data_IF_640190107390
#
_entry.id   IF_640190107390
#
_cell.length_a   1.000
_cell.length_b   1.000
_cell.length_c   1.000
_cell.angle_alpha   90.00
_cell.angle_beta   90.00
_cell.angle_gamma   90.00
#
_symmetry.space_group_name_H-M   'P 1'
#
loop_
_entity.id
_entity.type
_entity.pdbx_description
1 polymer ?
#
# COMPACT_ATOMS: atom_id res chain seq x y z
N UNK A 1 -19.25 -0.27 22.12
CA UNK A 1 -18.27 -1.67 21.70
C UNK A 1 -16.69 -1.09 21.48
N UNK A 2 -16.17 -1.44 22.19
CA UNK A 2 -14.43 -1.53 21.93
C UNK A 2 -13.72 -1.44 20.72
N UNK A 3 -13.12 0.00 19.91
CA UNK A 3 -12.27 -0.07 18.49
C UNK A 3 -11.27 -1.00 18.73
N UNK A 4 -10.17 -1.03 19.85
CA UNK A 4 -8.92 -1.44 20.73
C UNK A 4 -9.15 -2.89 20.14
N UNK A 5 -9.99 -4.08 20.77
CA UNK A 5 -10.53 -5.05 20.91
C UNK A 5 -10.49 -5.49 18.63
N UNK A 6 -11.56 -4.92 18.25
CA UNK A 6 -11.88 -5.32 17.30
C UNK A 6 -10.19 -4.87 16.11
N UNK A 7 -9.16 -4.26 16.60
CA UNK A 7 -8.45 -4.54 15.93
C UNK A 7 -7.41 -5.57 15.99
N UNK A 8 -7.15 -5.48 17.36
CA UNK A 8 -6.80 -7.21 17.69
C UNK A 8 -7.37 -8.59 16.73
N UNK A 9 -9.04 -8.56 16.62
CA UNK A 9 -9.55 -9.59 16.46
C UNK A 9 -8.82 -9.37 14.78
N UNK A 10 -8.81 -8.09 14.07
CA UNK A 10 -8.46 -7.63 12.54
C UNK A 10 -7.30 -8.32 12.38
N UNK A 11 -6.76 -7.99 13.03
CA UNK A 11 -4.80 -8.58 13.24
C UNK A 11 -4.69 -9.94 13.14
N UNK A 12 -5.13 -10.77 14.06
CA UNK A 12 -5.84 -11.95 14.25
C UNK A 12 -5.87 -13.00 12.94
N UNK A 13 -6.87 -12.13 12.60
CA UNK A 13 -8.03 -12.86 11.23
C UNK A 13 -6.92 -12.55 10.16
N UNK A 14 -6.20 -11.51 9.71
CA UNK A 14 -5.52 -11.07 9.09
C UNK A 14 -4.32 -12.18 8.74
N UNK A 15 -3.36 -12.76 9.60
CA UNK A 15 -2.55 -14.00 9.97
C UNK A 15 -2.79 -14.91 9.66
N UNK A 16 -4.21 -15.33 10.45
CA UNK A 16 -4.73 -16.51 10.18
C UNK A 16 -5.08 -16.92 8.83
N UNK A 17 -5.90 -15.60 8.11
CA UNK A 17 -6.65 -16.34 7.26
C UNK A 17 -6.56 -15.52 5.54
N UNK A 18 -5.46 -14.32 5.68
CA UNK A 18 -4.88 -13.84 4.92
C UNK A 18 -3.97 -13.69 4.17
N UNK A 19 -2.93 -14.27 4.58
CA UNK A 19 -1.39 -14.53 4.73
C UNK A 19 -1.27 -16.61 4.78
N UNK A 20 -0.43 -16.76 3.68
CA UNK A 20 0.24 -18.31 3.77
C UNK A 20 1.25 -18.56 4.82
N UNK A 21 1.55 -17.19 5.00
CA UNK A 21 2.39 -17.28 6.45
C UNK A 21 3.65 -15.88 6.38
N UNK A 22 4.14 -16.13 7.35
CA UNK A 22 4.79 -15.14 7.65
C UNK A 22 6.47 -15.62 7.69
N UNK A 23 7.22 -15.15 6.17
CA UNK A 23 8.07 -15.78 6.28
C UNK A 23 8.82 -15.32 4.55
N UNK A 24 9.68 -15.59 3.91
CA UNK A 24 10.47 -15.39 2.58
C UNK A 24 10.36 -16.06 1.44
N UNK A 25 9.50 -17.15 2.10
CA UNK A 25 8.87 -18.08 0.38
C UNK A 25 7.73 -17.65 -0.19
N UNK A 26 7.62 -17.77 -1.60
CA UNK A 26 6.67 -17.55 -2.72
C UNK A 26 5.90 -17.44 -1.93
N UNK A 27 4.78 -16.14 -2.39
CA UNK A 27 3.67 -15.78 -1.50
C UNK A 27 3.78 -15.47 -0.14
N UNK A 28 4.34 -15.73 0.61
CA UNK A 28 4.30 -15.54 2.08
C UNK A 28 4.44 -13.92 2.55
N UNK A 29 4.34 -13.65 3.71
CA UNK A 29 4.29 -12.33 3.80
C UNK A 29 2.96 -11.12 3.34
N UNK A 30 2.43 -12.13 2.10
CA UNK A 30 1.81 -11.00 0.82
C UNK A 30 -0.17 -11.24 1.53
N UNK A 31 -0.27 -10.10 2.15
CA UNK A 31 -2.02 -10.00 1.92
C UNK A 31 -2.81 -10.37 1.03
N UNK A 32 -4.22 -11.26 1.03
CA UNK A 32 -4.66 -11.78 0.33
C UNK A 32 -5.46 -10.35 0.40
N UNK A 33 -6.11 -9.91 -0.52
CA UNK A 33 -7.43 -8.94 -0.32
C UNK A 33 -8.37 -9.19 0.28
N UNK A 34 -9.46 -10.47 -0.60
CA UNK A 34 -10.91 -10.95 -0.18
C UNK A 34 -10.71 -12.47 -0.42
N UNK A 35 -11.25 -12.92 0.33
CA UNK A 35 -12.09 -14.38 0.49
C UNK A 35 -13.51 -14.66 -0.07
N UNK A 36 -13.46 -15.25 -1.28
CA UNK A 36 -15.17 -15.35 -1.71
C UNK A 36 -15.85 -16.34 -1.25
N UNK A 37 -17.22 -16.26 -0.91
CA UNK A 37 -17.92 -16.88 0.07
C UNK A 37 -18.72 -18.04 -1.07
N UNK A 38 -19.11 -17.49 -2.49
CA UNK A 38 -19.76 -18.06 -3.07
C UNK A 38 -18.84 -19.42 -3.87
N UNK A 39 -17.74 -19.00 -4.14
CA UNK A 39 -16.86 -19.75 -4.60
C UNK A 39 -16.03 -20.54 -4.04
N UNK A 40 -15.45 -20.00 -2.77
CA UNK A 40 -13.80 -20.33 -2.22
C UNK A 40 -12.50 -19.97 -2.44
N UNK A 41 -12.64 -18.83 -3.53
CA UNK A 41 -11.50 -18.26 -4.33
C UNK A 41 -10.66 -17.48 -3.16
N UNK A 42 -9.52 -17.40 -3.09
CA UNK A 42 -8.77 -16.28 -2.29
C UNK A 42 -8.28 -15.86 -3.02
N UNK A 43 -7.98 -14.58 -2.90
CA UNK A 43 -7.26 -13.28 -3.82
C UNK A 43 -6.28 -12.71 -3.87
N UNK A 44 -4.95 -12.43 -4.50
CA UNK A 44 -3.95 -11.54 -4.43
C UNK A 44 -3.92 -10.69 -5.61
N UNK A 45 -5.25 -10.45 -6.68
CA UNK A 45 -5.08 -8.94 -7.55
C UNK A 45 -4.91 -8.20 -6.98
N UNK A 46 -3.77 -7.44 -7.43
CA UNK A 46 -2.71 -5.81 -6.86
C UNK A 46 -2.37 -5.75 -5.57
N UNK A 47 -1.84 -7.50 -4.91
CA UNK A 47 -1.32 -6.94 -3.96
C UNK A 47 -0.41 -6.55 -3.10
N UNK A 48 0.97 -6.13 -4.10
CA UNK A 48 1.53 -4.79 -3.52
C UNK A 48 0.37 -3.68 -2.83
N UNK A 49 -0.34 -3.05 -3.27
CA UNK A 49 -1.46 -2.20 -2.83
C UNK A 49 -1.43 -2.83 -1.26
N UNK A 50 -2.72 -3.69 -1.09
CA UNK A 50 -1.65 -4.61 0.14
C UNK A 50 -0.79 -4.95 1.46
N UNK A 51 0.00 -5.10 0.35
CA UNK A 51 2.05 -4.95 0.93
C UNK A 51 2.18 -3.67 1.84
N UNK A 52 1.68 -2.29 0.81
CA UNK A 52 2.09 -1.11 1.24
C UNK A 52 1.13 -0.72 2.09
N UNK A 53 -0.09 -1.24 1.95
CA UNK A 53 -1.16 -0.98 3.55
C UNK A 53 -0.59 -1.52 4.83
N UNK A 54 -0.04 -3.16 4.48
CA UNK A 54 0.62 -3.71 5.51
C UNK A 54 1.61 -3.41 5.78
N UNK A 55 2.45 -2.87 5.17
CA UNK A 55 3.40 -2.28 5.87
C UNK A 55 3.40 -0.76 6.84
N UNK A 56 2.38 -0.44 6.31
CA UNK A 56 1.80 1.06 7.10
C UNK A 56 1.12 0.51 8.42
N UNK A 57 0.33 -0.34 8.18
CA UNK A 57 -0.32 -1.07 9.36
C UNK A 57 0.94 -1.35 10.78
N UNK A 58 1.74 -1.96 10.21
CA UNK A 58 2.62 -2.61 10.89
C UNK A 58 3.97 -1.26 11.92
N UNK A 59 4.19 -0.48 10.66
CA UNK A 59 4.99 0.63 11.01
C UNK A 59 4.42 1.37 12.84
N UNK A 60 3.19 1.67 12.22
CA UNK A 60 2.21 2.53 13.07
C UNK A 60 2.17 1.97 14.37
N UNK A 61 2.07 0.36 14.33
CA UNK A 61 1.27 -1.16 15.15
C UNK A 61 2.48 -0.49 16.18
N UNK A 62 4.11 -0.65 15.75
CA UNK A 62 5.06 -0.92 16.44
C UNK A 62 5.11 0.63 17.37
N UNK A 63 5.10 1.83 16.28
CA UNK A 63 5.48 2.99 17.56
C UNK A 63 3.65 3.05 18.19
N UNK A 64 2.82 2.62 18.19
CA UNK A 64 2.07 2.31 19.36
C UNK A 64 2.55 1.47 20.76
N UNK A 65 2.62 0.33 20.17
CA UNK A 65 3.23 -0.69 21.12
C UNK A 65 4.30 -0.20 21.74
N UNK A 66 5.52 0.41 21.20
CA UNK A 66 6.16 0.98 21.89
C UNK A 66 6.06 2.60 23.00
N UNK A 67 4.98 3.34 22.49
CA UNK A 67 4.33 4.32 23.19
C UNK A 67 3.77 3.41 24.94
N UNK A 68 3.15 2.27 24.86
CA UNK A 68 2.60 1.93 25.68
C UNK A 68 3.59 0.60 25.92
N UNK A 69 4.70 0.61 26.04
CA UNK A 69 5.52 -0.42 26.79
C UNK A 69 5.49 -2.04 26.29
N UNK A 70 4.25 -2.15 25.16
CA UNK A 70 4.29 -3.26 24.87
C UNK A 70 5.23 -4.14 23.94
N UNK A 71 5.17 -5.57 23.86
CA UNK A 71 6.13 -6.50 22.90
C UNK A 71 6.19 -6.05 21.58
N UNK A 72 6.80 -5.77 20.86
CA UNK A 72 7.57 -5.15 19.46
C UNK A 72 8.05 -6.23 18.71
N UNK A 73 8.46 -7.16 19.15
CA UNK A 73 9.12 -8.31 18.06
C UNK A 73 8.59 -8.80 16.99
N UNK A 74 7.18 -9.72 17.14
CA UNK A 74 6.56 -9.89 16.49
C UNK A 74 5.90 -8.91 15.48
N UNK A 75 5.95 -8.02 15.67
CA UNK A 75 5.95 -6.78 14.66
C UNK A 75 6.83 -6.41 13.96
N UNK A 76 7.94 -6.52 14.35
CA UNK A 76 9.58 -6.57 13.40
C UNK A 76 9.68 -7.67 13.05
N UNK A 77 9.20 -9.05 13.45
CA UNK A 77 9.24 -9.74 12.39
C UNK A 77 8.63 -9.46 11.14
N UNK A 78 7.38 -8.96 11.55
CA UNK A 78 6.55 -8.94 10.36
C UNK A 78 7.46 -8.11 9.04
N UNK A 79 7.20 -6.67 9.49
CA UNK A 79 8.11 -6.10 9.24
C UNK A 79 9.11 -5.92 8.19
N UNK A 80 10.08 -6.87 8.93
CA UNK A 80 11.48 -7.54 8.15
C UNK A 80 10.97 -8.61 7.25
N UNK A 81 10.12 -9.42 7.20
CA UNK A 81 9.46 -10.64 6.12
C UNK A 81 8.80 -9.61 5.23
N UNK A 82 7.58 -8.77 5.23
CA UNK A 82 7.01 -7.96 4.50
C UNK A 82 8.05 -7.02 3.56
N UNK A 83 9.27 -6.81 4.33
CA UNK A 83 10.25 -5.65 3.11
C UNK A 83 10.88 -6.75 2.54
N UNK A 84 10.87 -8.35 3.13
CA UNK A 84 11.66 -8.90 2.37
C UNK A 84 10.95 -9.60 0.64
N UNK A 85 9.83 -9.18 1.06
CA UNK A 85 8.64 -9.86 0.19
C UNK A 85 8.59 -9.03 -0.92
N UNK A 86 8.79 -7.81 -0.86
CA UNK A 86 9.17 -6.64 -1.35
C UNK A 86 10.55 -7.01 -2.21
N UNK A 87 11.72 -7.25 -1.79
CA UNK A 87 12.91 -7.15 -2.17
C UNK A 87 12.64 -8.34 -3.09
N UNK A 88 12.45 -9.16 -2.67
CA UNK A 88 11.97 -10.77 -4.25
C UNK A 88 10.95 -10.37 -4.92
N UNK A 89 9.71 -9.81 -4.98
CA UNK A 89 9.21 -9.31 -5.64
C UNK A 89 9.98 -8.17 -7.09
N UNK A 90 10.56 -7.52 -6.36
CA UNK A 90 11.80 -6.71 -7.21
C UNK A 90 12.66 -7.68 -7.91
N UNK A 91 13.10 -8.55 -6.98
CA UNK A 91 14.30 -9.31 -7.28
C UNK A 91 13.95 -10.34 -8.46
N UNK A 92 12.89 -10.71 -8.42
CA UNK A 92 12.65 -12.26 -9.46
C UNK A 92 12.02 -11.32 -10.62
N UNK A 93 11.24 -10.26 -10.88
CA UNK A 93 9.91 -9.53 -11.53
C UNK A 93 10.32 -9.86 -13.35
N UNK A 94 11.52 -9.89 -13.59
CA UNK A 94 12.24 -9.71 -15.03
C UNK A 94 12.33 -11.43 -15.46
N UNK A 95 12.05 -12.16 -14.27
CA UNK A 95 12.14 -13.89 -14.66
C UNK A 95 10.48 -14.42 -15.06
N UNK A 96 9.47 -13.26 -14.76
CA UNK A 96 8.20 -13.98 -15.35
C UNK A 96 8.01 -13.08 -16.74
N UNK A 97 8.88 -12.87 -17.57
CA UNK A 97 8.87 -11.63 -18.77
C UNK A 97 10.11 -12.42 -19.74
N UNK A 98 9.39 -12.22 -20.95
CA UNK A 98 10.55 -12.85 -22.54
C UNK A 98 10.18 -11.90 -23.08
N UNK A 99 12.09 -11.32 -23.88
CA UNK A 99 12.30 -10.53 -24.92
C UNK A 99 11.32 -10.84 -26.23
N UNK A 100 11.83 -10.19 -27.14
CA UNK A 100 11.44 -10.53 -28.55
C UNK A 100 11.98 -11.84 -29.54
N UNK A 101 12.99 -12.32 -28.46
CA UNK A 101 13.78 -13.59 -28.76
C UNK A 101 13.16 -14.41 -28.51
N UNK A 102 12.10 -14.43 -27.26
CA UNK A 102 11.58 -15.19 -26.19
C UNK A 102 12.49 -15.90 -25.07
N UNK A 103 13.95 -14.94 -25.22
CA UNK A 103 14.64 -14.88 -24.00
C UNK A 103 14.14 -14.38 -22.76
N UNK A 104 14.47 -15.66 -21.23
CA UNK A 104 13.74 -15.58 -20.22
C UNK A 104 14.96 -14.24 -19.66
N UNK A 105 13.65 -12.59 -19.28
CA UNK A 105 14.86 -11.98 -17.95
C UNK A 105 15.36 -12.46 -16.96
N UNK A 106 16.58 -11.97 -16.61
CA UNK A 106 17.25 -12.23 -15.54
C UNK A 106 17.22 -11.39 -14.10
N UNK A 107 17.28 -11.88 -12.85
CA UNK A 107 16.78 -11.43 -11.61
C UNK A 107 17.64 -9.99 -11.95
N UNK A 108 16.66 -8.95 -11.72
CA UNK A 108 17.71 -7.79 -11.00
C UNK A 108 17.00 -7.16 -9.89
N UNK A 109 18.00 -6.16 -9.14
CA UNK A 109 17.04 -5.63 -8.20
C UNK A 109 17.53 -3.95 -8.80
N UNK A 110 16.33 -3.13 -9.43
CA UNK A 110 16.30 -2.24 -10.56
C UNK A 110 15.17 -1.28 -10.32
N UNK A 111 14.00 -2.03 -8.91
CA UNK A 111 13.20 -1.26 -8.68
C UNK A 111 11.88 -1.59 -9.09
N UNK A 112 12.09 -2.05 -10.62
CA UNK A 112 10.51 -3.16 -11.03
C UNK A 112 10.44 -3.85 -10.44
N UNK A 113 9.38 -4.27 -10.52
CA UNK A 113 8.40 -5.78 -9.48
C UNK A 113 7.61 -6.20 -9.74
N UNK A 114 7.32 -7.59 -9.77
CA UNK A 114 5.74 -7.74 -10.14
C UNK A 114 4.62 -7.54 -8.78
N UNK A 115 3.41 -7.68 -9.00
CA UNK A 115 2.48 -7.41 -7.70
C UNK A 115 2.14 -8.31 -7.65
N UNK A 116 2.40 -9.83 -7.35
CA UNK A 116 2.67 -10.78 -6.98
C UNK A 116 3.47 -12.00 -7.05
N UNK A 117 3.64 -13.06 -6.91
CA UNK A 117 4.17 -14.16 -7.35
C UNK A 117 3.56 -15.63 -6.60
N UNK A 118 2.07 -15.62 -6.49
CA UNK A 118 1.63 -16.38 -6.31
C UNK A 118 1.01 -17.69 -6.85
N UNK A 119 1.88 -18.39 -7.32
CA UNK A 119 1.30 -19.40 -8.16
C UNK A 119 0.54 -20.83 -7.98
N UNK A 120 0.94 -21.78 -6.88
CA UNK A 120 0.41 -23.08 -6.37
C UNK A 120 0.97 -22.95 -4.93
N UNK A 121 -0.57 -22.99 -4.44
CA UNK A 121 -0.60 -23.05 -2.61
C UNK A 121 -0.67 -24.61 -2.49
N UNK A 122 -0.36 -25.02 -1.66
CA UNK A 122 0.25 -26.62 -0.90
C UNK A 122 -0.81 -26.70 -0.30
N UNK A 123 -0.93 -28.29 -0.27
CA UNK A 123 -1.92 -28.61 0.65
C UNK A 123 -2.15 -28.28 2.04
N UNK A 124 -0.59 -27.94 2.44
CA UNK A 124 -1.13 -27.49 4.16
C UNK A 124 -1.30 -26.00 4.13
N UNK A 125 -1.02 -25.21 3.05
CA UNK A 125 -1.44 -24.10 2.81
C UNK A 125 -2.82 -24.00 3.14
N UNK A 126 -3.34 -24.35 2.02
CA UNK A 126 -4.78 -24.45 1.96
C UNK A 126 -5.05 -24.69 3.49
N UNK A 127 -4.96 -26.30 4.53
CA UNK A 127 -5.47 -26.27 5.58
C UNK A 127 -4.72 -25.52 6.13
N UNK A 128 -3.91 -24.76 6.56
CA UNK A 128 -3.67 -23.20 7.67
C UNK A 128 -4.37 -22.43 6.88
N UNK A 129 -4.61 -21.85 5.67
CA UNK A 129 -6.17 -20.65 5.42
C UNK A 129 -7.27 -21.38 5.77
N UNK A 130 -7.68 -22.67 5.80
CA UNK A 130 -9.05 -22.92 6.29
C UNK A 130 -9.68 -23.26 7.88
N UNK A 131 -7.92 -23.48 8.52
CA UNK A 131 -8.12 -23.79 10.13
C UNK A 131 -8.66 -22.18 10.87
N UNK A 132 -9.80 -22.20 11.22
CA UNK A 132 -10.97 -21.65 11.81
C UNK A 132 -12.06 -20.53 10.84
N UNK A 133 -11.28 -20.35 9.52
CA UNK A 133 -12.26 -19.79 8.41
C UNK A 133 -13.16 -20.00 8.81
N UNK A 134 -13.91 -19.30 8.57
CA UNK A 134 -15.83 -19.52 8.13
C UNK A 134 -16.28 -19.68 6.82
N UNK A 135 -14.86 -19.31 5.89
CA UNK A 135 -14.70 -19.63 4.24
C UNK A 135 -13.88 -20.87 4.15
N UNK A 136 -14.38 -21.92 3.73
CA UNK A 136 -13.10 -22.70 3.08
C UNK A 136 -12.84 -22.14 1.67
N UNK A 137 -11.04 -21.67 1.69
CA UNK A 137 -10.95 -21.78 0.65
C UNK A 137 -10.57 -23.18 -0.29
N UNK A 138 -10.64 -23.10 -1.77
CA UNK A 138 -10.23 -23.83 -2.31
C UNK A 138 -9.89 -23.94 -3.64
N UNK A 139 -9.94 -22.56 -4.10
CA UNK A 139 -9.14 -21.81 -5.27
C UNK A 139 -8.28 -20.47 -5.00
N UNK A 140 -7.03 -19.92 -6.05
CA UNK A 140 -6.61 -19.15 -6.07
C UNK A 140 -6.74 -18.38 -7.14
N UNK A 141 -6.76 -16.70 -6.72
CA UNK A 141 -6.63 -15.96 -7.91
C UNK A 141 -6.04 -14.94 -7.52
N UNK A 142 -4.75 -14.82 -8.83
CA UNK A 142 -3.25 -14.36 -8.62
C UNK A 142 -3.00 -13.71 -9.98
N UNK A 143 -2.65 -12.46 -9.90
CA UNK A 143 -2.38 -11.52 -10.91
C UNK A 143 -0.91 -12.31 -11.78
N UNK A 144 -0.39 -13.36 -11.24
CA UNK A 144 0.67 -14.48 -11.85
C UNK A 144 -0.06 -15.40 -13.04
N UNK A 145 -1.20 -15.51 -12.24
CA UNK A 145 -1.76 -16.90 -12.72
C UNK A 145 -2.58 -16.80 -13.97
N UNK A 146 -2.70 -15.14 -14.27
CA UNK A 146 -3.48 -14.45 -15.77
C UNK A 146 -2.71 -14.25 -16.75
N UNK A 147 -2.31 -15.59 -17.44
CA UNK A 147 -1.57 -15.42 -18.12
C UNK A 147 -1.70 -15.03 -19.83
N UNK A 148 -1.39 -14.62 -20.52
CA UNK A 148 -1.95 -13.91 -21.92
C UNK A 148 -1.50 -15.14 -22.60
N UNK A 149 -2.17 -15.95 -23.70
CA UNK A 149 -1.85 -17.14 -24.30
C UNK A 149 -1.12 -16.59 -25.37
N UNK A 150 -1.32 -15.74 -26.12
CA UNK A 150 -0.44 -15.24 -26.72
C UNK A 150 1.01 -14.95 -26.44
N UNK A 151 1.31 -14.42 -25.19
CA UNK A 151 2.72 -14.18 -24.44
C UNK A 151 3.45 -15.30 -23.72
N UNK A 152 2.35 -16.15 -23.44
CA UNK A 152 2.93 -17.03 -22.55
C UNK A 152 3.41 -16.43 -20.99
N UNK A 153 2.72 -15.37 -20.62
CA UNK A 153 2.90 -14.42 -19.30
C UNK A 153 2.10 -13.72 -19.02
N UNK A 154 1.84 -13.03 -17.58
CA UNK A 154 0.69 -12.33 -17.32
C UNK A 154 1.10 -10.96 -17.43
N UNK A 155 0.42 -9.75 -18.45
CA UNK A 155 0.70 -8.93 -18.27
C UNK A 155 0.51 -7.53 -17.04
N UNK A 156 -0.94 -8.65 -16.75
CA UNK A 156 -1.18 -8.30 -15.34
C UNK A 156 -0.63 -8.01 -14.12
N UNK A 157 0.34 -8.80 -14.15
CA UNK A 157 1.33 -8.87 -12.93
C UNK A 157 1.93 -7.74 -13.39
N UNK A 158 2.35 -6.79 -13.96
CA UNK A 158 3.67 -5.91 -13.76
C UNK A 158 2.84 -4.91 -12.78
N UNK A 159 4.12 -4.67 -12.24
CA UNK A 159 3.75 -2.81 -11.66
C UNK A 159 3.13 -1.97 -12.17
N UNK A 160 2.38 -1.18 -11.36
CA UNK A 160 1.62 0.06 -11.94
C UNK A 160 1.70 1.36 -10.93
N UNK A 161 1.86 2.35 -11.73
CA UNK A 161 1.95 3.58 -11.09
C UNK A 161 0.79 3.82 -9.50
N UNK A 162 -0.39 3.06 -9.25
CA UNK A 162 -1.01 2.96 -8.40
C UNK A 162 -0.49 2.21 -6.93
N UNK A 163 0.27 0.86 -7.48
CA UNK A 163 1.10 0.17 -6.41
C UNK A 163 2.03 0.93 -6.06
N UNK A 164 2.96 1.62 -6.84
CA UNK A 164 4.07 3.04 -6.61
C UNK A 164 3.56 3.23 -5.29
N UNK A 165 2.56 4.09 -5.47
CA UNK A 165 2.05 4.80 -4.72
C UNK A 165 1.52 4.17 -3.10
N UNK A 166 1.09 3.17 -3.30
CA UNK A 166 0.56 2.83 -2.16
C UNK A 166 2.24 2.01 -0.85
N UNK A 167 2.79 1.63 -1.90
CA UNK A 167 4.19 0.97 -1.43
C UNK A 167 4.56 1.82 -0.77
N UNK A 168 5.14 3.41 -1.93
CA UNK A 168 5.58 4.45 -1.20
C UNK A 168 5.08 4.82 0.00
N UNK A 169 3.46 4.99 0.37
CA UNK A 169 3.14 5.16 1.40
C UNK A 169 3.23 4.47 2.65
N UNK A 170 3.09 3.03 2.70
CA UNK A 170 3.79 1.75 3.64
C UNK A 170 5.14 2.45 3.86
N UNK A 171 5.76 2.66 3.23
CA UNK A 171 7.61 3.22 3.33
C UNK A 171 8.32 4.19 4.00
N UNK A 172 7.07 5.21 3.82
CA UNK A 172 7.13 6.57 4.28
C UNK A 172 6.83 6.03 5.92
N UNK A 173 5.94 5.59 5.85
CA UNK A 173 5.36 5.44 7.33
C UNK A 173 6.41 4.45 8.17
N UNK A 174 7.25 3.70 7.81
CA UNK A 174 8.35 3.08 8.41
C UNK A 174 9.35 3.75 8.41
N UNK A 175 9.61 4.68 7.68
CA UNK A 175 10.29 6.20 7.93
C UNK A 175 10.33 6.63 8.56
N UNK A 176 9.20 7.02 9.48
CA UNK A 176 8.43 7.86 10.49
C UNK A 176 8.97 7.43 11.24
N UNK A 177 8.47 6.29 11.85
CA UNK A 177 8.03 5.51 12.67
C UNK A 177 9.13 4.59 13.22
N UNK A 178 9.97 3.99 12.27
CA UNK A 178 10.73 2.59 12.56
C UNK A 178 12.32 3.51 13.17
N UNK A 179 13.14 3.48 14.35
CA UNK A 179 14.24 3.52 14.55
C UNK A 179 15.19 3.31 13.75
N UNK A 180 16.40 3.84 13.53
CA UNK A 180 17.63 3.45 12.16
C UNK A 180 18.18 2.38 13.36
N UNK A 181 17.98 1.64 14.27
CA UNK A 181 18.58 0.63 15.30
C UNK A 181 17.55 -0.71 15.01
N UNK A 182 16.55 -0.83 14.27
CA UNK A 182 15.45 -1.64 14.63
C UNK A 182 15.69 -2.59 13.72
N UNK A 183 16.14 -3.87 13.74
CA UNK A 183 16.89 -5.26 13.60
C UNK A 183 15.74 -6.41 13.80
N UNK A 184 15.65 -7.49 12.71
CA UNK A 184 15.16 -8.37 13.47
C UNK A 184 16.17 -9.54 13.80
N UNK A 185 16.65 -10.23 14.75
CA UNK A 185 17.01 -11.09 15.37
C UNK A 185 16.40 -12.51 15.41
N UNK A 186 17.16 -13.58 14.96
CA UNK A 186 16.85 -15.16 15.38
C UNK A 186 18.13 -15.26 16.06
N UNK A 187 17.73 -16.11 17.01
CA UNK A 187 18.87 -16.89 17.71
C UNK A 187 20.32 -15.85 17.84
N UNK A 188 20.03 -14.57 18.25
CA UNK A 188 20.91 -13.84 18.04
C UNK A 188 21.87 -13.11 17.61
N UNK A 189 21.27 -13.98 15.82
CA UNK A 189 21.76 -13.37 14.82
C UNK A 189 20.96 -12.16 14.07
N UNK A 190 21.43 -11.18 13.51
CA UNK A 190 21.12 -10.11 12.45
C UNK A 190 20.79 -10.72 11.69
N UNK A 191 19.53 -10.48 11.19
CA UNK A 191 18.94 -10.84 9.77
C UNK A 191 18.75 -9.84 8.86
N UNK A 192 19.54 -10.34 7.44
CA UNK A 192 19.70 -9.07 6.60
C UNK A 192 18.84 -9.21 5.20
N UNK A 193 18.28 -8.32 4.79
CA UNK A 193 17.25 -8.28 3.48
C UNK A 193 18.52 -8.09 2.90
N UNK A 194 18.27 -8.85 1.50
CA UNK A 194 20.03 -8.43 0.48
C UNK A 194 19.74 -7.48 -0.40
N UNK A 195 19.14 -6.30 -0.30
CA UNK A 195 19.62 -5.39 -1.18
C UNK A 195 20.91 -4.71 -0.99
N UNK A 196 21.72 -5.55 -2.21
CA UNK A 196 23.72 -4.44 -2.78
C UNK A 196 23.97 -4.51 -1.20
N UNK A 197 24.50 -5.18 -0.76
CA UNK A 197 25.55 -5.57 0.46
C UNK A 197 24.89 -6.00 1.54
N UNK A 198 23.36 -6.28 1.66
CA UNK A 198 22.90 -6.87 3.04
C UNK A 198 22.35 -5.05 4.23
N UNK A 199 21.07 -5.33 4.08
CA UNK A 199 21.12 -4.29 4.96
C UNK A 199 20.02 -4.92 6.08
N UNK A 200 20.45 -4.50 7.27
CA UNK A 200 19.53 -5.11 8.72
C UNK A 200 18.64 -4.26 9.01
N UNK A 201 18.98 -2.85 8.81
CA UNK A 201 17.93 -1.74 9.44
C UNK A 201 17.00 -1.84 8.76
N UNK A 202 15.56 -2.08 8.97
CA UNK A 202 14.05 -2.52 8.72
C UNK A 202 13.96 -0.44 7.80
N UNK A 203 14.46 0.68 8.25
CA UNK A 203 14.05 2.22 8.11
C UNK A 203 15.05 2.24 6.77
N UNK A 204 16.96 2.27 7.17
CA UNK A 204 17.40 1.90 5.49
C UNK A 204 16.70 1.46 4.69
N UNK A 205 16.39 0.11 4.86
CA UNK A 205 16.25 -0.70 3.80
C UNK A 205 15.13 0.05 3.06
N UNK A 206 13.67 0.06 3.87
CA UNK A 206 12.85 0.96 3.28
C UNK A 206 13.15 2.46 2.28
N UNK A 207 14.22 3.27 2.61
CA UNK A 207 14.33 4.21 2.33
C UNK A 207 15.24 4.22 0.92
N UNK A 208 16.03 2.62 0.47
CA UNK A 208 16.97 2.31 -0.32
C UNK A 208 15.56 1.50 -1.38
N UNK A 209 14.79 1.02 -1.17
CA UNK A 209 13.40 0.27 -1.88
C UNK A 209 13.09 1.29 -2.43
N UNK A 210 12.45 2.53 -1.43
CA UNK A 210 11.70 4.02 -2.03
C UNK A 210 13.03 4.22 -3.36
N UNK A 211 14.04 4.67 -3.29
CA UNK A 211 15.00 5.34 -4.14
C UNK A 211 15.40 4.49 -5.44
N UNK A 212 15.24 3.19 -5.15
CA UNK A 212 14.97 2.45 -6.09
C UNK A 212 14.16 2.34 -7.14
N UNK A 213 12.42 2.13 -6.53
CA UNK A 213 11.22 2.34 -7.17
C UNK A 213 11.35 3.68 -8.03
N UNK A 214 11.35 4.86 -7.35
CA UNK A 214 11.26 5.99 -7.48
C UNK A 214 12.40 6.66 -9.12
N UNK A 215 13.49 5.75 -8.32
CA UNK A 215 14.96 5.87 -10.10
C UNK A 215 14.27 5.04 -11.59
N UNK A 216 13.73 4.15 -10.70
CA UNK A 216 12.98 3.00 -12.20
C UNK A 216 11.72 4.13 -12.73
N UNK A 217 10.75 4.11 -12.18
CA UNK A 217 10.14 4.58 -12.80
C UNK A 217 10.41 6.06 -13.78
N UNK A 218 11.14 6.82 -13.02
CA UNK A 218 11.76 8.17 -13.93
C UNK A 218 12.35 7.97 -14.75
N UNK A 219 13.12 6.67 -15.42
CA UNK A 219 14.32 6.19 -15.66
C UNK A 219 13.98 6.43 -17.24
N UNK A 220 12.54 6.23 -17.55
CA UNK A 220 12.09 6.50 -19.04
C UNK A 220 11.08 7.78 -18.87
N UNK A 221 11.34 8.89 -18.45
CA UNK A 221 10.54 10.05 -18.16
C UNK A 221 10.71 10.62 -19.61
N UNK A 222 9.72 11.59 -19.70
CA UNK A 222 9.86 12.63 -20.96
C UNK A 222 9.43 13.51 -20.45
N UNK A 223 9.35 14.67 -21.50
CA UNK A 223 8.40 16.41 -20.87
C UNK A 223 6.99 15.92 -20.53
N UNK A 224 6.05 14.76 -21.45
CA UNK A 224 4.66 14.40 -20.73
C UNK A 224 4.48 13.62 -20.33
N UNK A 225 5.11 13.01 -19.12
CA UNK A 225 5.00 11.94 -18.48
C UNK A 225 6.26 10.73 -17.78
N UNK A 226 5.66 10.35 -17.69
CA UNK A 226 6.37 8.92 -16.91
C UNK A 226 6.23 7.84 -16.88
N UNK A 227 6.70 7.08 -17.97
CA UNK A 227 6.49 5.66 -18.90
C UNK A 227 6.75 4.95 -17.80
N UNK A 228 6.17 4.09 -16.84
CA UNK A 228 6.88 2.77 -17.00
C UNK A 228 7.15 1.68 -17.72
N UNK A 229 8.29 1.60 -18.03
CA UNK A 229 8.55 0.50 -18.78
C UNK A 229 8.99 -0.83 -18.61
N UNK A 230 7.99 -2.25 -18.78
CA UNK A 230 8.92 -3.64 -18.06
C UNK A 230 10.54 -3.68 -19.48
N UNK A 231 11.17 -4.09 -18.19
CA UNK A 231 12.73 -3.93 -18.78
C UNK A 231 13.30 -5.16 -19.58
N UNK A 232 12.49 -6.49 -19.12
CA UNK A 232 12.67 -7.49 -19.78
C UNK A 232 12.38 -7.23 -21.67
N UNK A 233 11.16 -6.87 -21.64
CA UNK A 233 10.15 -6.70 -22.55
C UNK A 233 11.07 -5.31 -23.90
N UNK A 234 10.91 -4.31 -23.15
CA UNK A 234 11.04 -2.83 -23.34
C UNK A 234 9.73 -2.44 -23.42
N UNK A 235 8.66 -2.78 -23.76
CA UNK A 235 7.31 -2.58 -23.52
C UNK A 235 6.79 -1.79 -22.41
N UNK A 236 6.00 -0.53 -22.80
CA UNK A 236 5.25 0.10 -21.43
C UNK A 236 4.17 -1.41 -20.89
N UNK A 237 4.47 -1.03 -19.52
CA UNK A 237 3.48 -1.49 -18.61
C UNK A 237 2.09 -1.74 -18.59
N UNK A 238 1.53 -2.63 -19.25
CA UNK A 238 0.26 -2.76 -19.35
C UNK A 238 -1.16 -1.61 -18.90
N UNK A 239 -0.87 -1.90 -17.34
CA UNK A 239 -2.14 -1.63 -16.72
C UNK A 239 -1.05 -0.07 -15.47
N UNK A 240 -1.83 1.18 -15.45
CA UNK A 240 -1.23 1.75 -15.09
C UNK A 240 0.18 2.31 -15.47
N UNK A 241 0.46 2.97 -16.34
CA UNK A 241 1.65 2.96 -17.07
C UNK A 241 2.18 4.36 -16.66
N UNK A 242 1.71 5.34 -16.81
CA UNK A 242 2.34 6.67 -16.86
C UNK A 242 1.63 7.28 -15.49
N UNK A 243 2.75 7.71 -14.78
CA UNK A 243 2.81 8.58 -13.77
C UNK A 243 3.01 9.68 -14.11
N UNK A 244 1.78 10.75 -13.85
CA UNK A 244 1.21 11.54 -14.55
C UNK A 244 2.03 13.09 -13.69
N UNK A 245 2.45 13.89 -14.39
CA UNK A 245 3.43 15.08 -13.59
C UNK A 245 2.69 15.82 -12.47
N UNK A 246 1.63 15.17 -12.17
CA UNK A 246 0.97 16.04 -10.48
C UNK A 246 1.89 14.64 -9.50
N UNK A 247 1.53 13.54 -9.89
CA UNK A 247 3.03 12.34 -9.30
C UNK A 247 4.09 12.64 -9.52
N UNK A 248 4.91 13.46 -10.06
CA UNK A 248 6.01 13.22 -10.28
C UNK A 248 6.50 14.59 -9.94
N UNK A 249 5.90 15.59 -9.06
CA UNK A 249 6.30 16.47 -8.26
C UNK A 249 6.78 16.05 -6.78
N UNK A 250 5.92 14.77 -6.63
CA UNK A 250 5.45 14.21 -5.40
C UNK A 250 6.44 13.16 -5.35
N UNK A 251 6.65 12.35 -6.17
CA UNK A 251 7.68 11.42 -6.40
C UNK A 251 9.34 12.38 -6.07
N UNK A 252 9.10 13.12 -6.77
CA UNK A 252 11.02 14.13 -6.89
C UNK A 252 11.39 14.74 -5.39
N UNK A 253 9.44 15.32 -4.39
CA UNK A 253 9.81 15.06 -3.15
C UNK A 253 10.18 14.48 -2.40
N UNK A 254 9.39 12.79 -2.50
CA UNK A 254 10.00 11.72 -1.91
C UNK A 254 11.54 11.21 -2.43
N UNK A 255 12.04 11.28 -3.08
CA UNK A 255 13.35 10.93 -3.69
C UNK A 255 14.63 11.95 -3.13
N UNK A 256 14.12 13.31 -3.02
CA UNK A 256 14.93 14.33 -2.70
C UNK A 256 15.31 14.20 -1.21
N UNK A 257 14.26 13.77 -0.28
CA UNK A 257 14.01 12.99 1.29
C UNK A 257 15.44 12.01 1.35
N UNK A 258 15.59 10.87 0.44
CA UNK A 258 16.72 10.24 0.84
C UNK A 258 17.76 10.24 -0.04
N UNK A 259 18.32 10.53 -0.96
CA UNK A 259 19.36 11.55 -1.96
C UNK A 259 19.97 12.57 -1.46
N UNK A 260 19.93 13.02 -0.12
CA UNK A 260 20.37 14.33 -0.02
C UNK A 260 20.10 15.75 -0.71
N UNK A 261 18.74 15.64 -1.03
CA UNK A 261 18.72 16.51 -1.97
C UNK A 261 18.36 16.94 -3.21
N UNK A 262 19.14 15.52 -3.93
CA UNK A 262 19.06 15.16 -5.61
C UNK A 262 17.94 14.87 -6.08
N UNK A 263 18.28 15.33 -7.04
CA UNK A 263 16.15 15.61 -7.99
C UNK A 263 16.11 15.04 -9.29
N UNK A 264 14.94 14.03 -9.27
CA UNK A 264 15.07 13.03 -10.37
C UNK A 264 15.11 13.75 -11.32
N UNK A 265 14.58 15.03 -11.94
CA UNK A 265 14.89 15.66 -12.72
C UNK A 265 16.51 16.18 -13.14
N UNK A 266 17.38 15.98 -12.84
CA UNK A 266 18.46 16.49 -12.62
C UNK A 266 18.51 17.88 -13.17
N UNK A 267 19.34 18.41 -14.04
CA UNK A 267 19.70 19.90 -13.40
C UNK A 267 18.64 20.98 -13.83
N UNK A 268 17.49 20.27 -14.87
CA UNK A 268 16.00 20.96 -15.36
C UNK A 268 15.13 21.27 -14.21
N UNK A 269 15.66 21.00 -13.32
CA UNK A 269 14.33 20.73 -11.94
C UNK A 269 13.67 21.79 -11.66
N UNK A 270 14.23 23.10 -11.85
CA UNK A 270 13.17 23.94 -11.59
C UNK A 270 12.25 24.74 -12.65
N UNK A 271 12.48 24.43 -13.91
CA UNK A 271 11.45 24.87 -15.14
C UNK A 271 10.34 24.29 -15.12
N UNK A 272 10.89 22.08 -15.09
CA UNK A 272 9.90 21.47 -14.68
C UNK A 272 9.04 21.45 -13.47
N UNK A 273 9.97 21.36 -12.04
CA UNK A 273 8.73 21.96 -11.08
C UNK A 273 7.78 23.39 -10.74
N UNK A 274 8.35 24.30 -11.94
CA UNK A 274 7.40 25.79 -11.85
C UNK A 274 6.06 25.33 -12.96
N UNK A 275 6.04 24.58 -14.31
CA UNK A 275 5.36 24.13 -14.85
C UNK A 275 4.13 23.03 -14.54
N UNK A 276 4.76 22.18 -14.06
CA UNK A 276 4.06 21.16 -13.28
C UNK A 276 2.93 21.63 -11.79
N UNK A 277 3.59 22.82 -11.16
CA UNK A 277 2.51 23.32 -9.97
C UNK A 277 1.82 24.54 -11.18
N UNK A 278 1.62 24.68 -11.96
CA UNK A 278 0.99 25.13 -12.95
C UNK A 278 -0.30 24.73 -13.20
N UNK A 279 -0.49 23.17 -13.58
CA UNK A 279 -1.10 22.66 -14.67
C UNK A 279 -2.03 21.89 -13.21
N UNK A 280 -0.39 20.92 -11.96
CA UNK A 280 -1.25 20.64 -10.85
C UNK A 280 -2.40 21.90 -10.15
N UNK A 281 -2.97 22.60 -10.31
CA UNK A 281 -3.52 23.43 -9.64
C UNK A 281 -4.91 23.85 -10.51
N UNK A 282 -4.31 23.13 -11.84
CA UNK A 282 -5.85 23.85 -12.46
C UNK A 282 -6.72 22.56 -12.67
N UNK A 283 -5.57 21.29 -12.66
CA UNK A 283 -5.89 19.81 -13.09
C UNK A 283 -6.64 19.84 -11.53
N UNK A 284 -6.04 19.75 -10.52
CA UNK A 284 -6.29 18.55 -8.96
C UNK A 284 -7.93 18.66 -9.13
N UNK A 285 -9.08 19.49 -8.85
CA UNK A 285 -10.25 18.98 -8.77
C UNK A 285 -10.70 18.17 -9.65
N UNK A 286 -10.31 18.21 -11.39
CA UNK A 286 -11.26 17.44 -12.13
C UNK A 286 -9.96 16.29 -11.90
N UNK A 287 -9.26 15.63 -11.57
CA UNK A 287 -8.23 14.26 -11.48
C UNK A 287 -9.29 13.91 -9.81
N UNK A 288 -9.57 14.41 -8.82
CA UNK A 288 -10.08 13.86 -7.99
C UNK A 288 -11.39 13.43 -8.54
N UNK A 289 -12.74 14.39 -8.98
CA UNK A 289 -13.44 14.28 -9.41
C UNK A 289 -13.79 13.25 -10.37
N UNK A 290 -12.45 12.53 -11.39
CA UNK A 290 -12.08 11.07 -11.95
C UNK A 290 -12.41 10.07 -11.63
N UNK A 291 -11.85 9.79 -10.71
CA UNK A 291 -11.77 8.43 -9.11
C UNK A 291 -10.25 8.16 -8.95
N UNK A 292 -9.52 9.50 -9.48
CA UNK A 292 -7.95 9.45 -9.26
C UNK A 292 -8.04 9.67 -7.80
N UNK A 293 -8.92 10.01 -7.12
CA UNK A 293 -8.76 11.20 -5.79
C UNK A 293 -7.54 10.16 -4.93
N UNK A 294 -7.78 8.77 -4.44
CA UNK A 294 -6.98 8.12 -3.38
C UNK A 294 -5.55 8.41 -3.76
N UNK A 295 -4.94 8.28 -5.41
CA UNK A 295 -3.97 8.54 -5.59
C UNK A 295 -3.11 9.94 -5.60
N UNK A 296 -4.04 10.95 -5.52
CA UNK A 296 -3.43 12.33 -5.57
C UNK A 296 -3.43 12.89 -4.10
N UNK A 297 -4.22 12.25 -3.52
CA UNK A 297 -4.53 12.66 -1.89
C UNK A 297 -3.54 11.68 -1.36
N UNK A 298 -3.12 10.73 -1.19
CA UNK A 298 -2.08 9.70 -0.78
C UNK A 298 -0.78 10.28 -1.34
N UNK A 299 -0.44 10.90 -2.80
CA UNK A 299 1.02 11.53 -2.96
C UNK A 299 1.08 12.81 -2.29
N UNK A 300 -0.22 13.62 -2.18
CA UNK A 300 0.33 14.95 -1.57
C UNK A 300 0.14 14.32 -0.06
N UNK A 301 -0.40 13.60 0.65
CA UNK A 301 -0.23 13.65 2.31
C UNK A 301 1.49 12.64 2.49
N UNK A 302 2.09 12.08 1.50
CA UNK A 302 3.60 11.69 2.44
C UNK A 302 4.34 12.30 1.64
N UNK A 303 4.13 13.14 0.47
CA UNK A 303 5.43 13.97 -0.01
C UNK A 303 5.67 15.40 0.61
N UNK A 304 4.21 15.49 1.01
CA UNK A 304 4.30 17.64 1.08
C UNK A 304 4.13 18.29 0.03
N UNK A 305 3.87 17.89 -1.34
CA UNK A 305 4.42 18.40 -2.10
C UNK A 305 3.58 19.39 -2.52
N UNK A 306 2.91 19.99 -1.79
CA UNK A 306 1.99 21.98 -2.04
C UNK A 306 2.32 23.12 -1.04
N UNK A 307 3.70 22.34 -0.55
CA UNK A 307 4.16 22.71 1.16
C UNK A 307 2.65 23.18 2.30
N UNK A 308 3.02 24.34 2.78
CA UNK A 308 2.11 25.11 3.54
C UNK A 308 0.39 24.63 3.41
N UNK A 309 0.54 24.76 1.61
CA UNK A 309 -0.95 24.51 1.28
C UNK A 309 -1.66 23.10 1.28
N UNK A 310 -0.59 21.94 1.54
CA UNK A 310 -1.01 20.32 1.36
C UNK A 310 -2.39 20.13 2.21
N UNK A 311 -2.09 20.47 3.41
CA UNK A 311 -2.75 20.20 4.84
C UNK A 311 -4.21 20.72 4.33
N UNK A 312 -4.26 22.07 4.17
CA UNK A 312 -5.57 22.60 3.74
C UNK A 312 -6.44 21.90 2.16
N UNK A 313 -5.38 21.81 1.06
CA UNK A 313 -5.65 20.56 -0.08
C UNK A 313 -6.42 19.34 0.72
N UNK A 314 -5.52 18.87 0.99
CA UNK A 314 -5.81 17.19 2.00
C UNK A 314 -7.56 17.64 2.47
N UNK A 315 -7.15 18.10 3.62
CA UNK A 315 -8.78 18.09 4.35
C UNK A 315 -9.89 18.65 3.12
N UNK A 316 -9.77 19.46 2.36
CA UNK A 316 -11.07 20.32 1.80
C UNK A 316 -11.64 18.85 0.86
N UNK A 317 -10.18 17.73 0.70
CA UNK A 317 -11.08 16.92 -0.81
C UNK A 317 -11.10 15.33 0.70
N UNK A 318 -10.94 15.44 1.25
CA UNK A 318 -11.00 14.58 2.74
C UNK A 318 -12.25 14.12 3.16
N UNK A 319 -12.68 15.23 3.18
CA UNK A 319 -14.47 14.61 4.18
C UNK A 319 -15.33 15.32 2.91
N UNK A 320 -15.07 15.14 1.72
CA UNK A 320 -16.24 15.95 0.80
C UNK A 320 -16.98 14.42 -0.03
N UNK A 321 -18.01 14.07 0.32
CA UNK A 321 -18.65 13.08 -1.15
C UNK A 321 -18.31 13.61 -2.76
N UNK A 322 -17.47 12.55 -3.11
CA UNK A 322 -17.25 13.23 -4.55
C UNK A 322 -18.47 12.10 -5.47
N UNK A 323 -18.06 11.91 -6.84
CA UNK A 323 -18.95 10.96 -7.59
C UNK A 323 -18.86 9.73 -6.86
N UNK A 324 -20.17 9.09 -6.61
CA UNK A 324 -20.73 7.70 -5.83
C UNK A 324 -20.50 7.65 -4.66
N UNK A 325 -20.40 8.71 -3.35
CA UNK A 325 -19.82 8.68 -2.41
C UNK A 325 -18.66 8.88 -1.70
N UNK A 326 -17.82 8.47 -2.63
CA UNK A 326 -16.43 8.28 -2.40
C UNK A 326 -15.76 9.66 -1.04
N UNK A 327 -14.95 9.07 -0.09
CA UNK A 327 -14.66 10.27 0.67
C UNK A 327 -12.94 9.29 0.98
N UNK A 328 -11.87 10.01 1.33
CA UNK A 328 -10.50 10.22 1.23
C UNK A 328 -10.26 10.47 2.77
N UNK A 329 -11.56 10.17 3.70
CA UNK A 329 -11.14 11.14 5.28
C UNK A 329 -9.55 10.74 5.74
N UNK A 330 -9.46 9.50 5.40
CA UNK A 330 -7.89 9.27 6.12
C UNK A 330 -6.48 9.97 6.01
N UNK A 331 -6.42 10.14 4.58
CA UNK A 331 -5.73 10.93 4.26
C UNK A 331 -4.99 12.27 4.78
N UNK A 332 -6.21 12.80 5.62
CA UNK A 332 -6.26 13.70 6.97
C UNK A 332 -5.40 13.35 7.45
N UNK A 333 -5.56 12.15 8.23
CA UNK A 333 -4.86 11.35 9.46
C UNK A 333 -3.36 11.15 9.19
N UNK A 334 -3.50 10.86 8.15
CA UNK A 334 -2.12 10.34 7.24
C UNK A 334 -1.34 11.54 7.25
N UNK A 335 -1.40 12.41 6.28
CA UNK A 335 -0.11 13.87 6.48
C UNK A 335 -0.17 14.15 8.00
N UNK A 336 -0.81 14.31 8.85
CA UNK A 336 -1.07 15.05 9.93
C UNK A 336 0.04 14.00 11.03
N UNK A 337 -0.28 13.00 10.81
CA UNK A 337 0.69 12.15 11.47
C UNK A 337 2.25 12.55 11.26
N UNK A 338 2.54 11.96 9.67
CA UNK A 338 3.56 12.06 8.98
C UNK A 338 4.60 13.20 9.23
N UNK A 339 3.90 14.36 9.54
CA UNK A 339 4.22 16.04 9.69
C UNK A 339 4.27 16.08 10.94
N UNK A 340 3.60 15.51 11.83
CA UNK A 340 2.90 15.69 13.11
C UNK A 340 3.02 17.15 13.29
N UNK A 341 1.82 17.71 12.32
CA UNK A 341 1.03 19.11 12.52
C UNK A 341 -0.59 19.20 13.32
N UNK A 342 -0.72 19.54 14.37
CA UNK A 342 -1.97 19.93 14.96
C UNK A 342 -2.57 20.53 13.60
N UNK A 343 -4.43 20.10 13.48
CA UNK A 343 -5.03 20.65 12.59
C UNK A 343 -6.83 21.01 13.75
N UNK A 344 -6.99 22.16 13.56
CA UNK A 344 -8.19 22.29 14.53
C UNK A 344 -8.97 21.85 13.80
N UNK A 345 -9.65 21.79 12.51
CA UNK A 345 -10.49 21.05 11.83
C UNK A 345 -10.58 19.51 11.92
N UNK A 346 -9.80 19.15 11.62
CA UNK A 346 -9.30 17.63 11.82
C UNK A 346 -9.90 17.37 13.44
N UNK A 347 -9.31 18.39 14.36
CA UNK A 347 -9.84 18.02 16.17
C UNK A 347 -11.15 17.98 15.82
N UNK A 348 -11.93 18.88 15.29
CA UNK A 348 -13.05 18.78 15.25
C UNK A 348 -14.10 17.45 14.75
N UNK A 349 -13.01 16.77 14.07
CA UNK A 349 -13.60 15.18 13.80
C UNK A 349 -13.55 14.30 14.55
N UNK A 350 -12.73 14.24 15.34
CA UNK A 350 -12.83 13.06 16.49
C UNK A 350 -13.83 12.37 17.06
N UNK A 351 -15.05 12.67 17.03
CA UNK A 351 -16.30 11.97 17.40
C UNK A 351 -16.57 11.12 16.12
N UNK A 352 -16.41 11.94 14.70
CA UNK A 352 -16.95 11.47 13.56
C UNK A 352 -15.81 10.00 13.19
N UNK A 353 -14.66 10.43 13.75
CA UNK A 353 -13.81 9.00 13.70
C UNK A 353 -13.98 7.99 14.38
N UNK A 354 -14.70 8.17 15.63
CA UNK A 354 -15.50 7.16 16.74
C UNK A 354 -15.89 6.72 16.26
N UNK A 355 -16.67 7.01 15.76
CA UNK A 355 -18.21 6.46 15.16
C UNK A 355 -17.79 5.57 13.99
N UNK A 356 -17.20 6.38 12.59
CA UNK A 356 -16.64 5.90 12.26
C UNK A 356 -16.03 4.18 12.18
N UNK A 357 -15.24 4.25 13.04
CA UNK A 357 -14.18 2.84 13.40
C UNK A 357 -15.38 2.07 14.38
N UNK A 358 -16.15 2.49 15.00
CA UNK A 358 -17.04 1.64 15.86
C UNK A 358 -18.45 1.21 15.10
N UNK A 359 -18.51 1.73 13.37
CA UNK A 359 -19.50 0.86 12.91
C UNK A 359 -19.15 0.06 11.90
N UNK A 360 -17.60 -0.78 11.82
CA UNK A 360 -16.74 -1.22 11.51
C UNK A 360 -17.66 -2.46 12.00
N UNK A 361 -17.16 -3.95 11.45
CA UNK A 361 -18.14 -5.09 12.05
C UNK A 361 -17.12 -5.47 12.30
N UNK A 362 -17.44 -6.75 13.97
CA UNK A 362 -17.00 -7.42 14.75
C UNK A 362 -16.01 -8.24 14.10
N UNK A 363 -15.97 -9.06 13.00
CA UNK A 363 -15.24 -10.15 12.19
C UNK A 363 -14.48 -9.72 11.04
N UNK A 364 -14.71 -8.52 11.03
CA UNK A 364 -14.06 -8.36 9.91
C UNK A 364 -14.54 -7.04 8.72
N UNK A 365 -14.44 -6.42 7.54
CA UNK A 365 -15.06 -6.11 6.61
C UNK A 365 -15.24 -7.58 5.76
N UNK A 366 -16.88 -6.83 4.98
CA UNK A 366 -17.23 -7.77 4.04
C UNK A 366 -18.36 -7.33 3.15
N UNK A 367 -18.62 -8.02 2.37
CA UNK A 367 -19.98 -7.56 1.27
C UNK A 367 -20.39 -8.78 0.96
N UNK A 368 -21.80 -9.09 1.29
CA UNK A 368 -22.72 -10.10 0.78
C UNK A 368 -23.75 -9.75 0.09
N UNK A 369 -23.59 -8.85 -0.14
CA UNK A 369 -24.90 -8.02 -1.45
C UNK A 369 -26.56 -7.89 -0.15
N UNK A 370 -26.50 -8.08 0.71
CA UNK A 370 -27.12 -7.73 1.82
C UNK A 370 -27.44 -6.83 1.86
N UNK A 371 -28.74 -5.80 1.78
CA UNK A 371 -28.77 -4.79 2.35
C UNK A 371 -29.17 -4.29 3.59
N UNK A 372 -29.76 -5.34 4.03
CA UNK A 372 -30.64 -5.32 5.94
C UNK A 372 -29.17 -5.23 6.49
N UNK A 373 -27.85 -5.58 6.35
CA UNK A 373 -27.08 -5.94 7.36
C UNK A 373 -25.39 -5.39 6.71
N UNK A 374 -25.32 -4.70 5.85
CA UNK A 374 -24.20 -4.13 5.52
C UNK A 374 -23.71 -3.11 6.94
N UNK A 375 -22.53 -2.69 6.89
CA UNK A 375 -21.94 -1.61 7.67
C UNK A 375 -21.42 -1.34 6.05
N UNK A 376 -22.14 -0.19 5.49
CA UNK A 376 -21.76 0.40 4.55
C UNK A 376 -20.14 0.70 4.01
N UNK A 377 -19.80 1.54 5.00
CA UNK A 377 -18.48 1.88 5.07
C UNK A 377 -17.31 0.75 5.00
N UNK A 378 -17.29 -0.44 5.24
CA UNK A 378 -16.80 -1.45 5.57
C UNK A 378 -17.13 -2.82 4.44
N UNK A 379 -17.71 -2.04 3.41
CA UNK A 379 -17.86 -2.96 2.03
C UNK A 379 -17.99 -3.27 1.25
N UNK A 380 -16.24 -3.03 0.90
CA UNK A 380 -15.44 -2.88 -0.02
C UNK A 380 -13.67 -3.61 0.49
N UNK A 381 -13.39 -4.27 -0.43
CA UNK A 381 -12.07 -5.01 -0.27
C UNK A 381 -10.88 -3.57 -0.02
N UNK A 382 -10.99 -2.10 -0.96
CA UNK A 382 -9.58 -1.42 -0.93
C UNK A 382 -10.56 -0.31 -0.68
N UNK A 383 -11.11 -0.14 0.64
CA UNK A 383 -12.22 1.13 1.04
C UNK A 383 -10.87 2.59 1.19
N UNK A 384 -9.67 2.52 1.41
CA UNK A 384 -8.59 3.58 0.89
C UNK A 384 -8.28 4.04 -0.12
N UNK A 385 -8.56 2.94 -1.17
CA UNK A 385 -8.44 3.06 -2.65
C UNK A 385 -9.73 3.23 -3.39
N UNK A 386 -10.92 2.52 -3.38
CA UNK A 386 -11.90 2.64 -3.93
C UNK A 386 -12.98 2.80 -3.48
N UNK A 387 -12.85 3.88 -2.63
CA UNK A 387 -14.31 4.11 -1.62
C UNK A 387 -15.62 4.20 -2.40
N UNK A 388 -16.05 4.83 -3.61
CA UNK A 388 -16.65 4.28 -4.40
C UNK A 388 -17.44 2.87 -4.19
N UNK A 389 -16.67 1.96 -4.16
CA UNK A 389 -17.04 0.04 -4.69
C UNK A 389 -18.00 0.17 -3.13
N UNK A 390 -18.01 0.49 -2.40
CA UNK A 390 -18.79 0.43 -1.33
C UNK A 390 -20.61 0.25 -1.52
N UNK A 391 -21.11 -0.78 -0.51
CA UNK A 391 -22.06 -1.25 -0.60
C UNK A 391 -22.80 -1.92 -1.80
N UNK A 392 -23.52 -1.41 -2.71
CA UNK A 392 -24.21 -1.97 -3.61
C UNK A 392 -23.10 -1.50 -5.10
N UNK A 393 -22.82 -0.73 -4.76
CA UNK A 393 -21.63 -0.46 -6.02
C UNK A 393 -20.25 -1.61 -5.89
N UNK A 394 -20.11 -2.20 -4.89
CA UNK A 394 -19.33 -3.38 -5.00
C UNK A 394 -19.60 -4.68 -6.21
N UNK A 395 -18.84 -4.03 -7.21
CA UNK A 395 -19.22 -5.01 -8.51
C UNK A 395 -18.22 -6.45 -8.30
N UNK A 396 -17.67 -6.44 -7.10
CA UNK A 396 -17.06 -7.85 -6.86
C UNK A 396 -18.18 -8.87 -6.29
N UNK A 397 -17.70 -10.22 -5.63
CA UNK A 397 -18.27 -11.44 -5.65
C UNK A 397 -18.56 -11.10 -3.72
N UNK A 398 -19.75 -11.82 -3.68
CA UNK A 398 -19.75 -11.70 -2.11
C UNK A 398 -18.05 -12.56 -0.78
N UNK A 399 -17.76 -11.44 -0.56
CA UNK A 399 -16.44 -11.72 -0.22
C UNK A 399 -16.40 -11.08 1.57
N UNK A 400 -15.40 -11.80 2.26
CA UNK A 400 -14.94 -11.20 3.39
C UNK A 400 -13.23 -10.42 2.65
N UNK A 401 -13.26 -8.94 3.42
CA UNK A 401 -12.04 -8.72 3.20
C UNK A 401 -10.91 -8.59 3.97
N UNK A 402 -9.82 -8.25 4.15
CA UNK A 402 -8.61 -8.58 5.12
C UNK A 402 -8.35 -7.61 6.31
N UNK A 403 -8.88 -6.58 6.20
CA UNK A 403 -9.28 -5.16 7.22
C UNK A 403 -7.95 -4.32 7.65
N UNK A 404 -7.28 -4.55 6.25
CA UNK A 404 -5.97 -3.32 6.52
C UNK A 404 -6.24 -2.25 6.39
N UNK A 405 -7.31 -1.76 5.54
CA UNK A 405 -7.89 -0.68 5.60
C UNK A 405 -8.24 0.11 7.18
N UNK A 406 -9.05 -0.60 7.62
CA UNK A 406 -9.38 -0.28 9.24
C UNK A 406 -8.20 -0.23 10.06
N UNK A 407 -7.24 -1.48 9.98
CA UNK A 407 -5.70 -1.20 10.75
C UNK A 407 -5.02 0.13 10.97
N UNK A 408 -5.25 0.30 9.40
CA UNK A 408 -4.39 1.68 9.23
C UNK A 408 -5.01 2.49 9.76
N UNK A 409 -6.36 2.97 9.52
CA UNK A 409 -7.00 3.89 9.73
C UNK A 409 -7.01 4.39 10.98
N UNK A 410 -7.36 3.09 12.03
CA UNK A 410 -7.24 2.86 13.54
C UNK A 410 -5.72 3.55 13.60
N UNK A 411 -4.96 3.23 13.38
CA UNK A 411 -3.30 2.71 14.11
C UNK A 411 -3.24 4.47 13.57
N UNK A 412 -3.58 4.87 12.47
CA UNK A 412 -3.63 6.78 12.17
C UNK A 412 -4.34 7.63 13.36
N UNK A 413 -5.61 7.06 13.36
CA UNK A 413 -6.23 7.78 14.39
C UNK A 413 -5.91 7.96 15.65
N UNK A 414 -5.12 6.59 16.51
CA UNK A 414 -4.83 6.24 17.82
C UNK A 414 -3.52 7.55 17.65
N UNK A 415 -2.57 7.57 16.67
CA UNK A 415 -1.49 8.38 16.86
C UNK A 415 -1.85 9.89 17.05
N UNK A 416 -2.73 10.15 16.03
CA UNK A 416 -2.96 11.89 15.57
C UNK A 416 -3.74 12.37 17.05
N UNK A 417 -4.68 11.36 17.86
CA UNK A 417 -5.38 11.56 19.17
C UNK A 417 -5.33 11.28 20.45
N UNK A 418 -3.75 10.61 20.44
CA UNK A 418 -3.17 10.16 21.38
C UNK A 418 -2.99 11.31 22.47
N UNK A 419 -3.26 11.68 24.30
CA UNK A 419 -2.39 12.80 24.69
C UNK A 419 -1.02 12.84 24.85
N UNK A 420 -0.43 11.71 24.16
CA UNK A 420 1.06 11.89 24.36
C UNK A 420 2.03 12.63 22.93
N UNK A 421 0.95 13.35 22.65
CA UNK A 421 2.05 14.04 21.43
C UNK A 421 1.66 15.42 21.23
N UNK A 422 2.86 15.92 21.50
CA UNK A 422 3.12 17.45 21.68
C UNK A 422 2.35 18.38 20.84
N UNK A 423 1.33 18.80 21.27
CA UNK A 423 0.07 19.36 20.46
C UNK A 423 0.93 21.20 19.62
#
# INVERSE_FOLDING_TARGET
MNIDFKYENYRNNLRQNYLLGIGDKQGYSLAASERRTNTGEIKWADATISLGHYLGVLATEYYLYKQDNRNTEQTIKELYYAISTLYRLDYTAETFYYDENKVAGKPSLNGFFVRDDIDIITKTEYQTLNNGSQINVKSVNSDLLDIDTALGYSTNNEMSKDQVIFLLMGLRLIEKYIPDSTVYMVNNEIKTINYSNGISDIKTAAEKISTLILEYISSNKKIFGWYIKNPTTGKTVKRGYNAYHFQAKAYNSIYKRYNQGESLYGGLSGLFASFENGILKLGFNTIVKMGQGHMVLTMAAISNQFGSKTQKIIMKYSFKDYKSKANYEWEALLYNVLYTSNNEELNFKKEWFDTFLKSAPMNGPYNYKDTTKMSYDWSASRRTTQPESRGNEYNGYKANFNGLDYMLIYNLYKIYYSPKLPK
#
